data_IF_140479915569
#
_entry.id   IF_140479915569
#
_cell.length_a   1.000
_cell.length_b   1.000
_cell.length_c   1.000
_cell.angle_alpha   90.00
_cell.angle_beta   90.00
_cell.angle_gamma   90.00
#
_symmetry.space_group_name_H-M   'P 1'
#
loop_
_entity.id
_entity.type
_entity.pdbx_description
1 polymer ?
#
# COMPACT_ATOMS: atom_id res chain seq x y z
N UNK A 1 17.86 -2.99 -5.78
CA UNK A 1 16.49 -3.32 -5.27
C UNK A 1 16.47 -3.61 -3.93
N UNK A 2 15.73 -3.51 -3.06
CA UNK A 2 16.18 -3.68 -1.22
C UNK A 2 14.42 -4.67 -1.40
N UNK A 3 14.83 -6.14 -1.34
CA UNK A 3 13.79 -7.14 -0.89
C UNK A 3 13.34 -7.24 0.50
N UNK A 4 11.96 -7.47 0.94
CA UNK A 4 11.18 -7.44 2.08
C UNK A 4 12.27 -8.54 2.63
N UNK A 5 12.44 -8.73 3.94
CA UNK A 5 12.89 -9.57 4.70
C UNK A 5 11.62 -10.77 5.56
N UNK A 6 11.82 -12.22 5.55
CA UNK A 6 10.85 -12.95 5.52
C UNK A 6 10.03 -12.02 7.13
N UNK A 7 11.07 -11.49 7.81
CA UNK A 7 10.62 -11.17 9.36
C UNK A 7 8.83 -10.11 9.03
N UNK A 8 9.80 -8.74 8.35
CA UNK A 8 8.52 -8.01 7.03
C UNK A 8 7.20 -8.35 6.84
N UNK A 9 7.49 -9.53 5.93
CA UNK A 9 6.68 -10.54 5.34
C UNK A 9 5.99 -11.08 5.94
N UNK A 10 5.87 -11.62 7.39
CA UNK A 10 5.43 -12.53 8.41
C UNK A 10 4.86 -11.11 9.01
N UNK A 11 5.22 -10.09 9.09
CA UNK A 11 4.10 -8.98 9.92
C UNK A 11 3.48 -8.37 9.01
N UNK A 12 3.62 -8.12 7.71
CA UNK A 12 2.69 -7.38 6.64
C UNK A 12 1.63 -8.42 6.22
N UNK A 13 1.37 -10.01 6.74
CA UNK A 13 0.32 -10.71 6.68
C UNK A 13 -0.70 -11.32 7.81
N UNK A 14 -0.13 -9.95 9.28
CA UNK A 14 -0.91 -9.91 10.10
C UNK A 14 -1.45 -8.87 10.37
N UNK A 15 -1.32 -7.56 9.80
CA UNK A 15 -1.90 -6.33 9.43
C UNK A 15 -3.24 -6.42 8.83
N UNK A 16 -4.41 -6.05 9.23
CA UNK A 16 -5.79 -5.57 8.26
C UNK A 16 -5.82 -4.77 7.89
N UNK A 17 -5.07 -3.34 8.42
CA UNK A 17 -5.30 -1.87 8.15
C UNK A 17 -4.08 -1.53 7.86
N UNK A 18 -3.47 -1.06 6.83
CA UNK A 18 -2.36 -0.53 6.41
C UNK A 18 -2.35 1.15 6.43
N UNK A 19 -1.53 1.53 7.19
CA UNK A 19 -1.15 3.40 7.04
C UNK A 19 -0.24 3.26 6.11
N UNK A 20 -1.22 4.59 5.06
CA UNK A 20 -0.26 4.63 3.66
C UNK A 20 -0.28 6.45 3.80
N UNK A 21 0.77 6.05 3.39
CA UNK A 21 1.51 7.78 3.60
C UNK A 21 1.62 8.24 2.34
N UNK A 22 1.46 9.82 2.14
CA UNK A 22 1.60 10.44 0.84
C UNK A 22 2.20 11.77 1.38
N UNK A 23 2.46 12.88 0.50
CA UNK A 23 2.59 14.05 0.37
C UNK A 23 2.26 14.69 -0.83
N UNK A 24 2.15 16.00 -1.15
CA UNK A 24 2.00 16.96 -1.40
C UNK A 24 3.17 16.92 -2.21
N UNK A 25 3.68 17.77 -3.43
CA UNK A 25 4.69 18.07 -4.17
C UNK A 25 5.53 19.19 -2.93
N UNK A 26 4.88 20.22 -2.73
CA UNK A 26 5.41 21.01 -1.77
C UNK A 26 5.24 20.08 -0.23
N UNK A 27 5.78 18.90 -0.06
CA UNK A 27 6.01 18.28 1.13
C UNK A 27 4.21 18.14 2.10
N UNK A 28 3.08 18.69 1.64
CA UNK A 28 2.16 18.50 2.86
C UNK A 28 2.08 17.05 2.99
N UNK A 29 2.14 16.52 4.21
CA UNK A 29 1.71 15.30 4.27
C UNK A 29 0.18 15.24 4.97
N UNK A 30 0.29 13.65 3.86
CA UNK A 30 -1.22 12.93 4.11
C UNK A 30 -1.08 11.81 4.50
N UNK A 31 -1.97 10.89 5.55
CA UNK A 31 -1.97 9.41 5.90
C UNK A 31 -3.99 8.92 5.45
N UNK A 32 -3.54 7.87 5.06
CA UNK A 32 -5.12 7.03 5.22
C UNK A 32 -4.70 5.46 5.31
N UNK A 33 -6.20 5.49 6.09
CA UNK A 33 -6.12 3.94 6.36
C UNK A 33 -6.10 2.96 5.06
N UNK A 34 -5.49 1.86 4.60
CA UNK A 34 -6.28 0.81 3.83
C UNK A 34 -5.88 -0.30 4.61
N UNK A 35 -6.91 -0.90 3.96
CA UNK A 35 -7.73 -2.59 4.20
C UNK A 35 -7.64 -3.25 3.22
N UNK A 36 -7.14 -3.19 1.82
CA UNK A 36 -6.42 -3.81 0.95
C UNK A 36 -5.28 -3.61 0.63
N UNK A 37 -4.58 -4.08 1.01
CA UNK A 37 -2.67 -3.90 0.32
C UNK A 37 -2.45 -5.75 0.12
N UNK A 38 -1.85 -5.66 -0.88
CA UNK A 38 -1.06 -7.26 -1.61
C UNK A 38 0.23 -6.95 -1.80
N UNK A 39 1.08 -7.90 -1.07
CA UNK A 39 2.49 -8.42 -1.34
C UNK A 39 2.10 -9.30 -2.68
N UNK A 40 2.37 -9.25 -4.04
CA UNK A 40 2.39 -9.60 -5.05
C UNK A 40 3.90 -10.05 -5.30
N UNK A 41 4.68 -9.80 -4.79
CA UNK A 41 6.59 -10.30 -4.75
C UNK A 41 7.15 -9.94 -3.43
N UNK A 42 8.52 -9.87 -3.39
CA UNK A 42 9.14 -9.33 -2.17
C UNK A 42 9.84 -8.15 -2.49
N UNK A 43 9.32 -7.14 -3.87
CA UNK A 43 9.84 -5.78 -4.12
C UNK A 43 8.41 -5.03 -4.23
N UNK A 44 7.26 -5.35 -4.34
CA UNK A 44 6.17 -5.12 -5.06
C UNK A 44 4.76 -5.44 -4.04
N UNK A 45 4.59 -4.10 -3.81
CA UNK A 45 3.25 -4.09 -3.34
C UNK A 45 2.04 -2.98 -3.77
N UNK A 46 0.90 -4.41 -4.38
CA UNK A 46 -0.34 -3.42 -4.67
C UNK A 46 -1.16 -3.14 -3.68
N UNK A 47 -1.78 -2.21 -3.71
CA UNK A 47 -2.83 -1.26 -3.14
C UNK A 47 -4.02 -0.64 -3.77
N UNK A 48 -5.32 -1.12 -3.39
CA UNK A 48 -6.27 -0.83 -4.20
C UNK A 48 -6.89 0.80 -3.81
N UNK A 49 -7.10 1.65 -4.80
CA UNK A 49 -7.28 2.56 -4.60
C UNK A 49 -8.89 2.48 -4.04
N UNK A 50 -9.10 2.24 -3.08
CA UNK A 50 -10.75 2.90 -2.23
C UNK A 50 -10.49 4.12 -1.38
N UNK A 51 -11.07 4.86 -2.69
CA UNK A 51 -11.65 6.40 -1.93
C UNK A 51 -10.18 7.01 -1.84
N UNK A 52 -8.96 6.64 -2.91
CA UNK A 52 -8.09 7.64 -1.99
C UNK A 52 -7.89 8.84 -2.54
N UNK A 53 -8.68 9.80 -2.10
CA UNK A 53 -9.09 10.69 -3.38
C UNK A 53 -7.89 12.09 -3.39
N UNK A 54 -7.34 12.28 -1.59
CA UNK A 54 -5.93 13.02 -1.93
C UNK A 54 -4.84 12.41 -1.73
N UNK A 55 -4.70 11.09 -1.24
CA UNK A 55 -3.66 10.28 -1.67
C UNK A 55 -3.24 10.34 -3.05
N UNK A 56 -4.44 9.66 -3.86
CA UNK A 56 -4.21 9.75 -5.53
C UNK A 56 -3.69 11.11 -5.86
N UNK A 57 -4.21 12.24 -5.59
CA UNK A 57 -3.49 13.39 -5.81
C UNK A 57 -2.40 13.78 -5.72
N UNK A 58 -1.88 13.28 -4.57
CA UNK A 58 -0.45 13.81 -4.03
C UNK A 58 0.52 12.47 -5.30
N UNK A 59 0.17 11.32 -4.97
CA UNK A 59 0.75 10.20 -6.18
C UNK A 59 0.72 10.79 -7.26
N UNK A 60 0.04 11.25 -7.89
CA UNK A 60 -0.22 11.85 -9.16
C UNK A 60 1.46 13.08 -9.50
N UNK A 61 1.59 13.83 -8.63
CA UNK A 61 2.37 15.25 -8.51
C UNK A 61 3.58 14.64 -7.77
N UNK A 62 4.00 13.54 -6.67
CA UNK A 62 4.85 13.11 -6.02
C UNK A 62 4.43 11.70 -5.27
N UNK A 63 5.72 10.48 -5.67
CA UNK A 63 5.56 8.59 -6.16
C UNK A 63 6.01 8.83 -4.96
N UNK A 64 6.32 9.28 -3.71
CA UNK A 64 7.31 9.15 -2.77
C UNK A 64 5.60 8.56 -1.64
N UNK A 65 6.06 7.39 -1.14
CA UNK A 65 5.10 6.39 -0.46
C UNK A 65 5.36 5.67 1.02
N UNK A 66 5.09 5.33 1.83
CA UNK A 66 4.97 5.15 3.01
C UNK A 66 3.95 4.00 3.27
N UNK A 67 4.42 2.95 3.43
CA UNK A 67 3.53 2.11 4.49
C UNK A 67 3.45 1.51 5.60
N UNK A 68 3.26 1.74 6.64
CA UNK A 68 3.33 1.08 7.91
C UNK A 68 2.47 0.07 8.24
N UNK A 69 3.74 -1.19 8.95
CA UNK A 69 3.37 -2.63 9.36
C UNK A 69 3.27 -2.23 10.64
N UNK A 70 2.25 -2.54 11.47
CA UNK A 70 2.36 -2.81 13.05
C UNK A 70 0.52 -2.85 13.39
N UNK A 71 1.12 -4.14 14.52
CA UNK A 71 0.27 -4.23 15.10
C UNK A 71 0.05 -5.52 16.34
N UNK A 72 -0.40 -6.09 17.29
CA UNK A 72 0.20 -6.20 18.51
C UNK A 72 0.86 -7.95 18.55
N UNK A 73 -0.17 -8.51 17.02
CA UNK A 73 0.68 -9.67 16.54
C UNK A 73 2.14 -9.79 15.98
N UNK A 74 2.40 -8.54 15.16
CA UNK A 74 3.09 -8.38 14.42
C UNK A 74 4.86 -8.49 15.03
N UNK A 75 4.94 -8.36 16.10
CA UNK A 75 6.14 -8.90 17.17
C UNK A 75 7.42 -7.75 16.90
N UNK A 76 7.18 -6.57 15.64
CA UNK A 76 7.88 -5.52 15.46
C UNK A 76 7.00 -4.50 14.83
N UNK A 77 7.92 -3.44 14.66
CA UNK A 77 7.13 -2.15 13.69
C UNK A 77 8.19 -2.13 12.32
N UNK A 78 7.22 -2.35 11.33
CA UNK A 78 8.40 -1.19 10.13
C UNK A 78 7.53 -0.72 9.56
N UNK A 79 8.56 0.24 8.53
CA UNK A 79 7.67 0.94 7.68
C UNK A 79 8.95 0.38 6.25
N UNK A 80 7.95 1.06 5.39
CA UNK A 80 8.18 0.12 4.17
C UNK A 80 7.93 1.45 2.98
N UNK A 81 8.99 1.77 2.47
CA UNK A 81 9.16 2.94 1.68
C UNK A 81 9.42 2.79 0.26
N UNK A 82 8.39 3.36 -0.51
CA UNK A 82 9.20 3.58 -2.26
C UNK A 82 8.38 4.53 -3.25
N UNK A 83 8.37 3.89 -4.27
CA UNK A 83 7.61 4.88 -5.49
C UNK A 83 6.36 4.16 -6.08
N UNK A 84 5.52 4.71 -6.32
CA UNK A 84 4.14 4.16 -6.66
C UNK A 84 3.87 4.48 -7.77
N UNK A 85 3.53 3.32 -8.87
CA UNK A 85 2.95 3.45 -10.10
C UNK A 85 1.65 3.98 -9.74
N UNK A 86 0.73 4.59 -10.77
CA UNK A 86 -0.32 4.78 -11.05
C UNK A 86 -1.04 3.74 -12.16
N UNK A 87 -1.94 2.18 -11.96
CA UNK A 87 -2.71 1.74 -12.82
C UNK A 87 -3.78 1.71 -13.03
N UNK A 88 -4.28 2.59 -13.65
CA UNK A 88 -6.08 2.81 -13.81
C UNK A 88 -6.67 1.38 -15.40
N UNK A 89 -5.77 0.85 -15.79
CA UNK A 89 -6.46 -0.32 -16.46
C UNK A 89 -5.42 -1.25 -17.46
N UNK A 90 -5.54 -2.23 -17.98
CA UNK A 90 -4.67 -3.72 -18.49
C UNK A 90 -4.95 -4.85 -17.13
N UNK A 91 -4.26 -5.17 -17.52
CA UNK A 91 -4.02 -7.27 -16.66
C UNK A 91 -3.54 -7.05 -15.52
N UNK A 92 -3.02 -5.95 -14.72
CA UNK A 92 -3.00 -6.05 -13.55
C UNK A 92 -3.67 -5.39 -12.55
N UNK A 93 -4.74 -4.63 -13.14
CA UNK A 93 -6.02 -3.52 -12.72
C UNK A 93 -7.06 -4.80 -12.78
N UNK A 94 -6.90 -5.39 -14.07
CA UNK A 94 -8.40 -6.65 -13.91
C UNK A 94 -8.09 -7.38 -12.97
N UNK A 95 -6.85 -7.80 -12.40
CA UNK A 95 -6.89 -8.73 -11.94
C UNK A 95 -7.09 -8.52 -10.41
N UNK A 96 -6.50 -7.03 -9.75
CA UNK A 96 -6.41 -6.82 -8.69
C UNK A 96 -7.74 -6.45 -7.88
N UNK A 97 -8.74 -5.70 -9.09
CA UNK A 97 -10.12 -6.17 -9.40
C UNK A 97 -11.18 -6.67 -8.87
N UNK A 98 -10.76 -8.03 -9.71
CA UNK A 98 -10.71 -9.22 -9.28
C UNK A 98 -11.07 -9.68 -8.08
N UNK A 99 -9.64 -9.88 -7.39
CA UNK A 99 -9.66 -9.84 -6.06
C UNK A 99 -9.94 -8.94 -4.90
N UNK A 100 -10.07 -8.17 -5.43
CA UNK A 100 -10.76 -7.17 -4.14
C UNK A 100 -12.56 -7.18 -4.58
N UNK A 101 -13.08 -7.38 -5.81
CA UNK A 101 -14.46 -8.17 -5.62
C UNK A 101 -14.79 -9.53 -4.95
N UNK A 102 -13.78 -10.76 -4.73
CA UNK A 102 -14.28 -11.56 -4.21
C UNK A 102 -14.13 -11.30 -2.83
N UNK A 103 -12.74 -10.68 -2.31
CA UNK A 103 -12.40 -10.08 -0.76
C UNK A 103 -13.46 -9.42 -0.08
N UNK A 104 -14.29 -8.75 -0.90
CA UNK A 104 -15.54 -8.02 -0.43
C UNK A 104 -14.82 -6.80 1.16
N UNK A 105 -13.70 -6.27 0.32
CA UNK A 105 -13.40 -5.59 1.90
C UNK A 105 -14.33 -4.43 2.26
N UNK A 106 -15.01 -4.55 2.92
CA UNK A 106 -16.05 -3.28 3.41
C UNK A 106 -16.86 -2.87 2.42
#
# INVERSE_FOLDING_TARGET
>A
MVKLSEEMKTAFSKVKIFPVATASKEGVPNVVPIGFCQLVDDETIWIADNFMAKSLANLKENPNVAVYVWGPDTGSCFQIKGKADIIDSGEKFEKMKAIVHTAKPG
#
